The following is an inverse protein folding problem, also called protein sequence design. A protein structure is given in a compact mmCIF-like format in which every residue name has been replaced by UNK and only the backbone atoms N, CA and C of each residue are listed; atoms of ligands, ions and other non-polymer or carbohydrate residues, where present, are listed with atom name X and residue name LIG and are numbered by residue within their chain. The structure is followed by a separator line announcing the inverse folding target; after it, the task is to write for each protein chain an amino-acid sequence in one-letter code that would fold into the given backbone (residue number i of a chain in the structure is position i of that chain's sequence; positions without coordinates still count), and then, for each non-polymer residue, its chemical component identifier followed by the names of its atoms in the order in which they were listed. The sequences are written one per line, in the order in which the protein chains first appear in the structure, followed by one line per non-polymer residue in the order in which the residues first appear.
data_IF_805600591942
#
_entry.id   IF_805600591942
#
_cell.length_a   1.000
_cell.length_b   1.000
_cell.length_c   1.000
_cell.angle_alpha   90.00
_cell.angle_beta   90.00
_cell.angle_gamma   90.00
#
_symmetry.space_group_name_H-M   'P 1'
#
loop_
_entity.id
_entity.type
_entity.pdbx_description
1 polymer ?
#
# COMPACT_ATOMS: atom_id res chain seq x y z
N UNK A 1 -17.66 -11.68 -3.23
CA UNK A 1 -17.48 -12.57 -4.09
C UNK A 1 -15.94 -13.63 -3.30
N UNK A 2 -15.13 -14.04 -3.86
CA UNK A 2 -14.33 -14.98 -3.22
C UNK A 2 -13.48 -14.28 -1.63
N UNK A 3 -13.86 -12.99 -1.53
CA UNK A 3 -12.86 -12.25 -0.86
C UNK A 3 -14.14 -11.64 -0.14
N UNK A 4 -15.57 -11.45 0.28
CA UNK A 4 -16.07 -11.49 0.59
C UNK A 4 -16.22 -11.35 2.50
N UNK A 5 -16.38 -10.76 3.06
CA UNK A 5 -15.98 -10.20 4.79
C UNK A 5 -14.49 -10.07 4.66
N UNK A 6 -13.47 -9.83 3.67
CA UNK A 6 -11.95 -9.56 3.92
C UNK A 6 -12.03 -7.82 4.06
N UNK A 7 -11.09 -7.01 5.17
CA UNK A 7 -10.93 -6.06 5.01
C UNK A 7 -9.91 -5.31 4.42
N UNK A 8 -9.96 -4.46 3.15
CA UNK A 8 -8.79 -3.97 2.25
C UNK A 8 -7.94 -2.85 2.87
N UNK A 9 -6.85 -2.91 3.27
CA UNK A 9 -6.39 -1.59 3.66
C UNK A 9 -5.70 -1.66 1.67
N UNK A 10 -5.45 -0.21 1.33
CA UNK A 10 -5.18 0.27 0.28
C UNK A 10 -3.55 1.74 0.20
N UNK A 11 -2.82 1.09 -0.54
CA UNK A 11 -1.36 1.72 -0.22
C UNK A 11 -1.91 3.32 -0.49
N UNK A 12 -1.41 4.09 -0.27
CA UNK A 12 -1.87 5.62 -0.52
C UNK A 12 -1.01 6.19 -1.74
N UNK A 13 -0.76 5.13 -2.58
CA UNK A 13 0.32 5.26 -3.93
C UNK A 13 -1.43 4.64 -5.12
N UNK A 14 -2.09 4.31 -4.74
CA UNK A 14 -3.35 3.51 -5.37
C UNK A 14 -4.20 4.38 -5.65
N UNK A 15 -4.99 4.72 -6.41
CA UNK A 15 -6.06 5.54 -6.44
C UNK A 15 -7.64 5.01 -5.91
N UNK A 16 -8.22 5.22 -5.12
CA UNK A 16 -9.30 4.63 -4.73
C UNK A 16 -10.36 6.02 -4.78
N UNK A 17 -11.93 5.23 -5.71
CA UNK A 17 -13.08 6.40 -6.28
C UNK A 17 -13.44 7.24 -5.06
N UNK A 18 -13.54 8.70 -5.10
CA UNK A 18 -13.89 8.99 -3.86
C UNK A 18 -12.57 9.63 -2.73
N UNK A 19 -11.87 9.28 -2.91
CA UNK A 19 -10.61 9.48 -1.91
C UNK A 19 -9.57 10.43 -2.82
N UNK A 20 -8.98 11.35 -2.52
CA UNK A 20 -7.69 11.82 -2.86
C UNK A 20 -6.65 10.58 -3.23
N UNK A 21 -4.93 10.99 -3.59
CA UNK A 21 -4.15 10.13 -3.17
C UNK A 21 -2.75 11.05 -2.86
N UNK A 22 -2.62 10.65 -1.45
CA UNK A 22 -1.38 11.83 -1.65
C UNK A 22 -0.07 11.28 -1.86
N UNK A 23 0.12 9.82 -1.75
CA UNK A 23 1.61 9.55 -2.04
C UNK A 23 2.61 9.65 -0.78
N UNK A 24 2.18 10.07 0.50
CA UNK A 24 3.04 10.31 1.34
C UNK A 24 3.53 11.85 1.57
N UNK A 25 3.01 12.03 0.52
CA UNK A 25 3.31 14.04 0.56
C UNK A 25 2.20 14.90 0.60
N UNK A 26 2.56 15.84 1.25
CA UNK A 26 1.28 16.42 1.89
C UNK A 26 1.20 17.68 0.52
N UNK A 27 1.86 18.21 0.13
CA UNK A 27 1.57 18.73 -1.41
C UNK A 27 1.17 18.31 -2.00
N UNK A 28 1.20 16.82 -2.72
CA UNK A 28 0.61 15.97 -3.66
C UNK A 28 -0.68 15.77 -2.75
N UNK A 29 -0.89 15.54 -1.60
CA UNK A 29 -2.49 15.57 -1.58
C UNK A 29 -2.85 16.78 -1.78
N UNK A 30 -2.49 18.21 -1.32
CA UNK A 30 -3.01 19.15 -1.63
C UNK A 30 -3.69 19.39 -3.19
N UNK A 31 -2.61 18.83 -3.92
CA UNK A 31 -2.86 19.19 -5.11
C UNK A 31 -3.80 18.01 -6.16
N UNK A 32 -3.39 17.43 -5.44
CA UNK A 32 -4.55 15.74 -5.82
C UNK A 32 -6.34 16.44 -5.71
N UNK A 33 -6.58 15.82 -7.10
CA UNK A 33 -8.54 15.79 -7.35
C UNK A 33 -9.01 14.30 -6.55
N UNK A 34 -10.15 14.32 -6.47
CA UNK A 34 -10.75 13.30 -5.34
C UNK A 34 -10.79 12.37 -6.79
N UNK A 35 -10.12 11.17 -6.62
CA UNK A 35 -10.60 10.20 -7.96
C UNK A 35 -11.99 9.86 -8.25
N UNK A 36 -11.90 10.15 -9.58
CA UNK A 36 -13.02 9.46 -10.33
C UNK A 36 -13.22 7.85 -10.70
N UNK A 37 -12.01 7.31 -10.19
CA UNK A 37 -12.45 6.00 -10.87
C UNK A 37 -11.03 5.30 -9.75
N UNK A 38 -11.36 4.49 -9.28
CA UNK A 38 -10.28 3.20 -8.54
C UNK A 38 -9.29 2.44 -9.24
N UNK A 39 -8.08 2.19 -9.01
CA UNK A 39 -6.95 1.51 -9.87
C UNK A 39 -7.45 0.42 -9.90
N UNK A 40 -7.01 0.27 -10.88
CA UNK A 40 -7.51 -1.41 -11.46
C UNK A 40 -7.53 -2.41 -11.01
N UNK A 41 -6.35 -2.61 -10.19
CA UNK A 41 -5.55 -3.42 -9.56
C UNK A 41 -6.66 -3.64 -8.18
N UNK A 42 -6.84 -2.54 -7.57
CA UNK A 42 -7.36 -2.25 -6.28
C UNK A 42 -9.11 -2.87 -6.93
N UNK A 43 -9.54 -2.37 -7.71
CA UNK A 43 -10.75 -2.83 -8.30
C UNK A 43 -10.79 -3.95 -8.19
N UNK A 44 -10.38 -4.67 -9.19
CA UNK A 44 -10.24 -6.29 -8.83
C UNK A 44 -10.99 -7.16 -7.57
N UNK A 45 -10.19 -6.32 -6.64
CA UNK A 45 -10.14 -6.88 -5.45
C UNK A 45 -11.09 -6.83 -4.46
N UNK A 46 -11.65 -5.02 -5.27
CA UNK A 46 -13.37 -4.86 -4.23
C UNK A 46 -14.46 -5.90 -5.44
N UNK A 47 -14.32 -5.71 -6.38
CA UNK A 47 -15.32 -6.65 -7.36
C UNK A 47 -15.19 -8.24 -6.56
N UNK A 48 -14.47 -8.50 -6.41
CA UNK A 48 -14.30 -9.91 -5.25
C UNK A 48 -14.62 -9.93 -3.83
N UNK A 49 -15.17 -8.91 -3.50
CA UNK A 49 -16.01 -8.68 -2.46
C UNK A 49 -15.02 -8.46 -1.30
N UNK A 50 -14.00 -7.48 -0.96
CA UNK A 50 -13.16 -7.21 -0.45
C UNK A 50 -13.75 -5.73 0.10
N UNK A 51 -14.13 -5.76 1.13
CA UNK A 51 -14.01 -4.29 2.08
C UNK A 51 -13.04 -3.07 2.21
N UNK A 52 -12.91 -1.81 0.96
CA UNK A 52 -12.56 -1.56 1.42
C UNK A 52 -12.31 -0.87 3.11
N UNK A 53 -11.06 -0.63 3.92
CA UNK A 53 -11.17 -0.25 5.14
C UNK A 53 -10.33 1.42 5.52
N UNK A 54 -9.60 1.97 4.24
CA UNK A 54 -8.76 2.55 4.24
C UNK A 54 -7.33 3.16 3.33
N UNK A 55 -6.65 4.13 3.29
CA UNK A 55 -5.65 4.59 2.84
C UNK A 55 -4.53 4.59 4.15
N UNK A 56 -3.40 3.90 3.56
CA UNK A 56 -2.55 3.15 4.29
C UNK A 56 -1.19 4.28 3.99
N UNK A 57 -0.52 4.63 5.19
CA UNK A 57 0.94 5.39 5.05
C UNK A 57 1.90 4.53 4.28
N UNK A 58 2.47 5.68 3.41
CA UNK A 58 3.54 5.17 2.71
C UNK A 58 5.26 6.17 2.31
N UNK A 59 6.37 5.27 2.33
CA UNK A 59 7.38 6.39 2.24
C UNK A 59 6.77 7.55 1.37
N UNK A 60 7.58 9.02 1.25
CA UNK A 60 6.97 9.72 0.61
C UNK A 60 7.35 8.99 -0.88
N UNK A 61 6.54 9.48 -1.80
CA UNK A 61 6.98 9.26 -3.09
C UNK A 61 7.57 7.38 -3.51
N UNK A 62 6.82 6.78 -2.39
CA UNK A 62 7.24 5.00 -2.53
C UNK A 62 8.96 4.89 -2.77
N UNK A 63 9.52 6.49 -2.17
CA UNK A 63 10.92 6.09 -2.49
C UNK A 63 11.78 6.01 -0.99
N UNK A 64 11.46 5.03 -0.68
CA UNK A 64 12.43 4.43 0.88
C UNK A 64 11.89 3.38 0.94
N UNK A 65 12.88 2.74 2.26
CA UNK A 65 12.41 1.57 2.36
C UNK A 65 12.40 1.31 4.36
N UNK A 66 12.67 2.18 4.94
CA UNK A 66 12.60 2.51 6.18
C UNK A 66 10.48 2.52 7.07
N UNK A 67 9.85 3.07 6.05
CA UNK A 67 8.63 3.10 6.33
C UNK A 67 9.02 4.84 7.25
N UNK A 68 9.38 5.34 7.05
CA UNK A 68 9.77 6.90 7.89
C UNK A 68 9.38 7.38 7.16
N UNK A 69 8.62 8.64 7.18
CA UNK A 69 8.16 9.96 6.11
C UNK A 69 8.42 11.01 7.01
N UNK A 70 8.58 11.91 6.92
CA UNK A 70 9.23 13.18 7.67
C UNK A 70 8.02 14.14 8.08
N UNK A 71 7.20 13.82 7.35
CA UNK A 71 5.39 14.60 7.20
C UNK A 71 4.74 13.85 8.34
N UNK A 72 4.58 12.77 8.92
CA UNK A 72 3.73 11.77 9.13
C UNK A 72 4.24 11.17 10.22
N UNK A 73 3.23 10.58 11.32
CA UNK A 73 3.84 9.62 12.54
C UNK A 73 4.33 8.31 11.70
N UNK A 74 5.27 7.64 12.36
CA UNK A 74 6.02 6.17 11.78
C UNK A 74 4.98 5.41 12.22
N UNK A 75 4.53 4.74 11.19
CA UNK A 75 3.53 2.90 11.59
C UNK A 75 4.57 2.40 12.63
N UNK A 76 3.19 1.97 13.50
CA UNK A 76 3.82 1.16 14.81
C UNK A 76 4.20 -0.28 14.16
N UNK A 77 5.35 -0.97 13.91
CA UNK A 77 5.70 -2.30 13.73
C UNK A 77 5.39 -3.33 15.06
N UNK A 78 4.30 -4.16 14.70
CA UNK A 78 3.61 -4.87 16.10
C UNK A 78 4.20 -6.02 16.51
N UNK A 79 5.07 -6.66 15.71
CA UNK A 79 6.68 -7.88 15.83
C UNK A 79 7.22 -7.27 16.81
N UNK A 80 7.84 -5.64 16.55
CA UNK A 80 9.04 -5.18 17.10
C UNK A 80 8.63 -3.57 17.17
N UNK A 81 7.71 -3.34 18.83
CA UNK A 81 7.82 -2.06 19.64
C UNK A 81 8.28 -0.99 18.67
N UNK A 82 9.90 -1.21 19.07
CA UNK A 82 11.34 -0.19 19.41
C UNK A 82 11.54 0.06 17.65
N UNK A 83 11.04 -1.18 16.67
CA UNK A 83 11.58 -1.09 15.36
C UNK A 83 10.95 -0.44 14.19
N UNK A 84 11.24 0.02 13.33
CA UNK A 84 10.66 0.41 11.59
C UNK A 84 9.66 -0.96 11.06
N UNK A 85 8.97 -0.44 10.68
CA UNK A 85 8.01 -1.74 9.77
C UNK A 85 8.64 -2.16 8.50
N UNK A 86 9.65 -1.57 8.41
CA UNK A 86 9.80 -1.59 6.84
C UNK A 86 9.27 -0.32 5.64
N UNK A 87 9.46 -0.36 4.82
CA UNK A 87 8.80 0.76 3.60
C UNK A 87 9.42 -0.28 2.11
N UNK A 88 8.50 0.66 1.18
CA UNK A 88 7.87 1.77 1.07
C UNK A 88 6.19 1.84 1.85
N UNK A 89 6.07 0.35 1.34
CA UNK A 89 4.70 0.00 1.92
C UNK A 89 4.28 -0.33 3.49
N UNK A 90 5.00 0.71 4.22
CA UNK A 90 4.96 0.85 5.68
C UNK A 90 3.72 0.62 6.55
N UNK A 91 2.25 1.71 6.34
CA UNK A 91 1.20 1.30 6.51
C UNK A 91 0.19 -0.10 6.71
N UNK A 92 0.52 -0.54 4.88
CA UNK A 92 -0.20 -1.55 4.63
C UNK A 92 0.45 -2.80 5.34
N UNK A 93 1.78 -3.04 5.63
CA UNK A 93 2.07 -4.04 6.85
C UNK A 93 1.88 -3.69 8.20
N UNK A 94 2.17 -2.44 9.08
CA UNK A 94 1.54 -2.39 9.79
C UNK A 94 0.43 -2.67 10.17
N UNK A 95 -0.96 -2.34 8.89
CA UNK A 95 -2.42 -2.21 8.74
C UNK A 95 -2.87 -3.83 9.11
N UNK A 96 -1.82 -4.62 8.54
CA UNK A 96 -2.22 -6.27 8.63
C UNK A 96 -1.63 -6.86 9.91
N UNK A 97 -0.51 -6.41 9.82
CA UNK A 97 0.70 -7.38 11.22
C UNK A 97 -0.69 -6.59 12.43
N UNK A 98 -1.25 -5.51 12.65
CA UNK A 98 -1.96 -5.14 13.33
C UNK A 98 -3.73 -5.34 13.36
N UNK A 99 -3.91 -6.56 12.48
CA UNK A 99 -4.96 -6.42 12.44
C UNK A 99 -6.11 -5.76 12.15
N UNK A 100 -5.48 -4.77 11.84
CA UNK A 100 -6.66 -3.40 11.46
C UNK A 100 -7.10 -3.71 10.03
N UNK A 101 -6.43 -4.35 8.90
CA UNK A 101 -6.97 -4.35 7.65
C UNK A 101 -6.90 -6.76 8.02
N UNK A 102 -7.10 -7.46 6.85
CA UNK A 102 -6.71 -8.69 6.21
C UNK A 102 -6.08 -8.72 5.39
N UNK A 103 -6.43 -8.02 4.34
CA UNK A 103 -5.05 -7.70 3.36
C UNK A 103 -5.13 -6.53 3.38
N UNK A 104 -3.97 -6.47 2.61
CA UNK A 104 -3.55 -4.81 2.18
C UNK A 104 -2.34 -4.47 0.91
N UNK A 105 -2.78 -3.84 0.14
CA UNK A 105 -2.11 -3.77 -0.92
C UNK A 105 -0.72 -2.98 -1.01
N UNK A 106 0.14 -3.03 -1.89
CA UNK A 106 1.54 -2.26 -1.88
C UNK A 106 2.27 -2.50 -2.97
N UNK A 107 2.94 -1.60 -3.47
CA UNK A 107 4.13 -1.84 -4.67
C UNK A 107 5.79 -1.95 -4.18
N UNK A 108 5.92 -3.16 -5.03
CA UNK A 108 7.58 -3.22 -5.19
C UNK A 108 8.34 -3.11 -6.21
N UNK A 109 8.89 -2.10 -5.65
CA UNK A 109 10.30 -1.21 -7.08
C UNK A 109 10.96 -1.81 -6.73
N UNK A 110 12.29 -2.26 -5.85
CA UNK A 110 13.21 -2.36 -5.20
C UNK A 110 12.87 -3.11 -4.22
N UNK A 111 12.49 -4.00 -3.51
CA UNK A 111 12.29 -4.56 -2.01
C UNK A 111 10.76 -3.81 -1.30
N UNK A 112 10.04 -2.98 -2.01
CA UNK A 112 9.02 -2.05 -0.96
C UNK A 112 8.05 -3.19 -0.57
N UNK A 113 8.09 -4.07 -0.69
CA UNK A 113 6.75 -4.93 -0.25
C UNK A 113 7.06 -6.12 0.68
N UNK A 114 8.65 -6.61 -0.18
CA UNK A 114 9.28 -7.90 0.37
C UNK A 114 9.82 -7.40 2.08
N UNK A 115 10.84 -6.30 1.67
CA UNK A 115 11.89 -5.71 2.61
C UNK A 115 10.08 -5.14 4.08
N UNK A 116 8.88 -4.91 3.85
CA UNK A 116 8.43 -5.00 5.22
C UNK A 116 7.28 -5.91 5.55
N UNK A 117 7.47 -7.11 4.39
CA UNK A 117 6.69 -8.30 5.45
C UNK A 117 7.73 -8.65 5.58
N UNK A 118 8.82 -9.22 5.49
CA UNK A 118 10.23 -9.06 6.64
C UNK A 118 9.92 -8.83 7.64
N UNK A 119 10.13 -7.51 7.99
CA UNK A 119 9.99 -6.93 8.97
C UNK A 119 8.67 -6.93 10.07
N UNK A 120 7.94 -7.24 9.78
CA UNK A 120 6.31 -7.47 10.02
C UNK A 120 5.97 -9.04 10.25
N UNK A 121 7.05 -9.61 9.63
CA UNK A 121 6.66 -10.97 10.07
C UNK A 121 5.15 -11.45 9.08
N UNK A 122 5.09 -11.12 7.64
CA UNK A 122 4.09 -11.39 6.81
C UNK A 122 4.29 -12.11 5.92
N UNK A 123 3.43 -12.72 5.65
CA UNK A 123 2.99 -13.62 3.93
C UNK A 123 2.83 -12.26 2.99
N UNK A 124 3.58 -12.53 1.81
CA UNK A 124 3.63 -11.25 0.49
C UNK A 124 3.71 -12.22 -0.56
N UNK A 125 3.02 -11.18 -1.74
CA UNK A 125 3.09 -11.66 -3.16
C UNK A 125 3.89 -10.20 -3.63
N UNK A 126 4.76 -10.17 -4.61
CA UNK A 126 5.29 -9.91 -5.25
C UNK A 126 4.98 -10.08 -6.66
N UNK A 127 4.06 -9.23 -7.40
CA UNK A 127 3.83 -10.37 -9.00
C UNK A 127 5.13 -9.67 -9.69
N UNK A 128 4.99 -11.11 -11.18
CA UNK A 128 5.69 -10.89 -11.87
C UNK A 128 5.60 -9.46 -12.36
N UNK A 129 6.92 -8.81 -13.12
CA UNK A 129 6.61 -7.78 -14.20
C UNK A 129 5.55 -7.61 -15.31
N UNK A 130 4.86 -6.26 -15.09
CA UNK A 130 3.65 -5.90 -15.65
C UNK A 130 2.18 -7.13 -15.87
N UNK A 131 2.79 -7.86 -14.92
CA UNK A 131 1.77 -8.97 -14.85
C UNK A 131 0.56 -8.24 -14.52
N UNK A 132 0.16 -7.41 -13.48
CA UNK A 132 -0.91 -6.95 -13.49
C UNK A 132 -0.74 -5.11 -13.44
N UNK A 133 -1.91 -4.82 -13.65
CA UNK A 133 -2.30 -3.28 -14.15
C UNK A 133 -1.87 -2.08 -13.00
N UNK A 134 -0.64 -1.18 -13.24
CA UNK A 134 -0.69 -0.39 -12.69
C UNK A 134 -1.64 1.06 -12.60
N UNK A 135 -2.34 1.33 -13.63
CA UNK A 135 -3.50 2.06 -13.80
C UNK A 135 -4.39 2.58 -12.71
N UNK A 136 -4.32 3.78 -12.65
CA UNK A 136 -4.65 4.35 -11.48
C UNK A 136 -3.52 4.30 -10.25
N UNK A 137 -2.12 4.10 -10.70
CA UNK A 137 -0.97 4.37 -9.39
C UNK A 137 -0.31 5.20 -9.79
N UNK A 138 -0.14 5.81 -8.82
CA UNK A 138 1.43 6.70 -9.05
C UNK A 138 3.31 5.62 -9.20
N UNK A 139 3.31 5.51 -10.17
CA UNK A 139 4.55 4.97 -10.05
C UNK A 139 5.36 5.72 -10.23
N UNK A 140 6.74 5.19 -9.44
CA UNK A 140 8.45 5.60 -8.73
C UNK A 140 8.79 5.17 -9.87
N UNK A 141 9.42 4.12 -10.42
CA UNK A 141 10.41 3.69 -11.79
C UNK A 141 9.49 2.87 -13.03
N UNK A 142 8.10 2.96 -13.51
CA UNK A 142 7.48 2.01 -13.94
C UNK A 142 8.25 0.63 -14.75
N UNK A 143 9.87 0.89 -15.35
CA UNK A 143 10.71 -0.66 -15.54
C UNK A 143 10.73 -1.40 -14.27
N UNK A 144 9.97 -0.98 -13.33
CA UNK A 144 10.91 -2.15 -11.93
C UNK A 144 9.13 -2.34 -11.32
N UNK A 145 8.56 -1.16 -10.99
CA UNK A 145 7.55 -1.08 -10.26
C UNK A 145 6.45 -2.37 -10.96
N UNK A 146 6.25 -2.98 -9.64
CA UNK A 146 5.05 -3.97 -9.27
C UNK A 146 4.27 -4.12 -8.38
N UNK A 147 2.80 -4.62 -8.91
CA UNK A 147 2.33 -4.49 -7.48
C UNK A 147 2.53 -5.96 -7.04
N UNK A 148 1.75 -5.78 -5.82
CA UNK A 148 1.59 -6.78 -4.59
C UNK A 148 1.01 -6.91 -3.54
N UNK A 149 0.52 -7.66 -2.54
CA UNK A 149 -0.37 -7.68 -1.29
C UNK A 149 0.32 -8.22 0.04
N UNK A 150 -0.10 -7.88 1.03
CA UNK A 150 -0.03 -8.45 2.14
C UNK A 150 -0.94 -9.60 2.54
N UNK A 151 -0.99 -10.32 3.55
CA UNK A 151 -2.00 -10.70 4.58
C UNK A 151 -1.27 -12.13 6.00
#
# INVERSE_FOLDING_TARGET
GPLAGLRLAVKDIYDVAGYRTGCGNPRKFEEAHTASRTADAVQMILDAGARFVGKTQTDELAFALFGQNAHFPFPVNPAALDRVTGGSSSGSAAAVAGRLADIATGSDTGGSIRAPASFCVLVVLRAAHVRISLAGTMQLAPSFDTFGWFA
#
